data_IF_759981357879
#
_entry.id   IF_759981357879
#
_cell.length_a   1.000
_cell.length_b   1.000
_cell.length_c   1.000
_cell.angle_alpha   90.00
_cell.angle_beta   90.00
_cell.angle_gamma   90.00
#
_symmetry.space_group_name_H-M   'P 1'
#
loop_
_entity.id
_entity.type
_entity.pdbx_description
1 polymer ?
#
# COMPACT_ATOMS: atom_id res chain seq x y z
N UNK A 1 17.75 5.32 -10.84
CA UNK A 1 19.29 5.24 -10.45
C UNK A 1 18.88 5.65 -8.78
N UNK A 2 19.53 4.74 -8.02
CA UNK A 2 18.71 4.13 -6.56
C UNK A 2 19.54 5.57 -6.01
N UNK A 3 19.21 5.84 -4.82
CA UNK A 3 19.87 7.35 -4.21
C UNK A 3 21.01 6.53 -3.14
N UNK A 4 21.10 5.41 -2.99
CA UNK A 4 22.19 4.63 -2.30
C UNK A 4 23.35 4.42 -3.02
N UNK A 5 22.91 4.30 -4.73
CA UNK A 5 24.42 4.21 -5.49
C UNK A 5 25.14 5.71 -5.90
N UNK A 6 24.45 6.78 -5.52
CA UNK A 6 24.93 8.24 -5.72
C UNK A 6 26.52 8.12 -4.94
N UNK A 7 27.18 8.93 -5.09
CA UNK A 7 28.64 8.81 -4.62
C UNK A 7 28.55 9.83 -3.66
N UNK A 8 28.47 9.52 -1.80
CA UNK A 8 28.30 10.43 -1.05
C UNK A 8 29.58 10.07 0.17
N UNK A 9 29.94 10.79 1.26
CA UNK A 9 30.47 10.43 1.99
C UNK A 9 29.50 10.04 3.19
N UNK A 10 28.86 10.49 3.59
CA UNK A 10 28.09 9.66 4.09
C UNK A 10 26.20 9.54 4.24
N UNK A 11 25.62 8.82 4.35
CA UNK A 11 24.40 8.28 3.32
C UNK A 11 23.08 7.87 4.97
N UNK A 12 22.26 8.72 4.41
CA UNK A 12 21.05 8.03 5.78
C UNK A 12 19.90 7.94 4.96
N UNK A 13 19.59 6.35 5.31
CA UNK A 13 18.08 5.94 4.92
C UNK A 13 17.08 6.83 5.53
N UNK A 14 16.08 6.96 5.15
CA UNK A 14 14.53 7.62 5.77
C UNK A 14 13.89 6.88 5.56
N UNK A 15 12.84 6.81 6.14
CA UNK A 15 11.49 5.78 6.33
C UNK A 15 10.57 6.51 5.36
N UNK A 16 9.89 6.24 4.28
CA UNK A 16 8.60 6.86 3.07
C UNK A 16 7.65 7.84 4.33
N UNK A 17 6.87 6.87 5.25
CA UNK A 17 5.95 7.15 5.94
C UNK A 17 6.43 7.79 7.14
N UNK A 18 7.36 7.81 7.61
CA UNK A 18 7.90 8.70 8.74
C UNK A 18 8.24 10.17 7.84
N UNK A 19 8.87 9.95 6.87
CA UNK A 19 9.31 11.49 6.36
C UNK A 19 7.72 12.35 6.23
N UNK A 20 6.88 11.85 5.21
CA UNK A 20 5.47 12.45 5.70
C UNK A 20 5.29 13.14 6.65
N UNK A 21 5.01 12.25 7.65
CA UNK A 21 4.63 13.05 8.63
C UNK A 21 5.57 14.42 9.20
N UNK A 22 6.92 13.85 9.14
CA UNK A 22 7.76 14.64 9.45
C UNK A 22 7.89 15.78 8.55
N UNK A 23 7.47 15.60 7.71
CA UNK A 23 7.34 17.23 6.78
C UNK A 23 6.12 17.82 6.99
N UNK A 24 4.95 17.74 7.42
CA UNK A 24 3.94 18.16 8.26
C UNK A 24 4.62 18.79 9.60
N UNK A 25 5.06 18.50 10.00
CA UNK A 25 5.65 18.46 11.93
C UNK A 25 6.93 19.88 11.76
N UNK A 26 7.68 19.76 11.04
CA UNK A 26 8.89 20.72 10.43
C UNK A 26 7.86 21.82 9.79
N UNK A 27 7.03 21.76 9.37
CA UNK A 27 6.46 22.94 8.71
C UNK A 27 5.86 23.48 9.16
N UNK A 28 5.24 23.46 10.52
CA UNK A 28 4.27 23.76 11.12
C UNK A 28 5.95 24.14 12.76
N UNK A 29 7.27 23.78 12.46
CA UNK A 29 8.48 24.18 13.69
C UNK A 29 7.96 23.08 14.91
N UNK A 30 7.44 22.14 14.82
CA UNK A 30 6.89 21.26 15.55
C UNK A 30 7.80 20.09 16.08
N UNK A 31 8.62 20.44 15.91
CA UNK A 31 9.96 19.54 16.15
C UNK A 31 10.23 18.24 17.71
N UNK A 32 9.18 18.95 18.28
CA UNK A 32 8.76 17.85 19.88
C UNK A 32 8.05 17.72 20.08
N UNK A 33 7.26 18.10 19.43
CA UNK A 33 5.73 17.47 19.49
C UNK A 33 5.24 16.42 19.57
N UNK A 34 4.52 15.25 21.02
CA UNK A 34 4.17 14.64 20.38
C UNK A 34 2.95 14.05 19.65
N UNK A 35 2.35 13.53 18.77
CA UNK A 35 1.39 13.77 17.55
C UNK A 35 0.75 11.65 17.77
N UNK A 36 -0.15 11.85 16.89
CA UNK A 36 -0.79 10.36 16.36
C UNK A 36 -1.07 11.13 15.36
N UNK A 37 -0.47 10.51 14.48
CA UNK A 37 -0.02 10.62 12.80
C UNK A 37 -0.84 9.61 12.08
N UNK A 38 -0.94 10.11 10.97
CA UNK A 38 -1.85 8.96 9.78
C UNK A 38 -0.82 9.04 8.50
N UNK A 39 -0.41 8.33 7.63
CA UNK A 39 0.48 8.34 6.42
C UNK A 39 -0.56 7.31 5.71
N UNK A 40 -1.36 7.55 4.86
CA UNK A 40 -1.62 7.30 4.20
C UNK A 40 -1.41 7.31 2.52
N UNK A 41 -0.87 6.30 1.60
CA UNK A 41 -0.83 6.68 0.50
C UNK A 41 -0.75 5.43 -0.06
N UNK A 42 -0.14 4.89 -1.56
CA UNK A 42 -0.32 3.95 -2.53
C UNK A 42 0.68 2.86 -2.37
N UNK A 43 2.07 3.30 -1.93
CA UNK A 43 3.16 2.44 -1.67
C UNK A 43 4.27 2.93 -0.96
N UNK A 44 4.87 2.56 0.06
CA UNK A 44 6.22 2.86 0.52
C UNK A 44 6.62 1.77 1.16
N UNK A 45 8.22 1.34 1.09
CA UNK A 45 8.97 0.44 1.58
C UNK A 45 8.95 0.62 3.06
N UNK A 46 8.52 -0.68 3.80
CA UNK A 46 8.59 -0.94 5.39
C UNK A 46 9.94 -1.21 5.59
N UNK A 47 9.72 -1.68 6.72
CA UNK A 47 11.33 -1.63 8.07
C UNK A 47 11.18 -3.39 7.74
N UNK A 48 9.93 -3.63 7.70
CA UNK A 48 9.61 -4.78 7.73
C UNK A 48 9.27 -5.86 6.42
N UNK A 49 10.28 -5.11 5.45
CA UNK A 49 10.30 -6.01 4.14
C UNK A 49 8.80 -5.68 3.23
N UNK A 50 7.62 -5.22 3.90
CA UNK A 50 6.46 -5.03 3.56
C UNK A 50 6.15 -3.89 2.89
N UNK A 51 4.69 -3.92 1.80
CA UNK A 51 4.67 -2.71 1.00
C UNK A 51 3.31 -1.84 2.15
N UNK A 52 4.22 -0.71 2.77
CA UNK A 52 3.63 0.51 3.05
C UNK A 52 2.70 1.10 2.62
N UNK A 53 1.88 1.75 3.09
CA UNK A 53 0.66 2.97 3.02
C UNK A 53 -0.81 2.94 3.74
N UNK A 54 -0.86 2.85 4.68
CA UNK A 54 -2.11 3.11 5.43
C UNK A 54 -1.72 2.66 7.18
N UNK A 55 -0.69 3.44 7.51
CA UNK A 55 0.12 3.61 8.75
C UNK A 55 0.17 4.60 9.69
N UNK A 56 -0.38 4.41 10.59
CA UNK A 56 -0.66 4.91 12.56
C UNK A 56 0.50 5.11 12.90
N UNK A 57 1.08 6.03 13.07
CA UNK A 57 2.08 6.50 14.36
C UNK A 57 2.32 7.13 15.71
N UNK A 58 3.06 7.18 16.82
CA UNK A 58 2.96 7.88 17.23
C UNK A 58 4.34 8.81 17.96
N UNK A 59 4.65 9.55 18.17
CA UNK A 59 6.55 10.04 18.72
C UNK A 59 6.04 11.48 18.10
N UNK A 60 7.51 12.25 17.97
CA UNK A 60 7.91 13.21 17.64
C UNK A 60 8.90 13.17 16.72
N UNK A 61 9.35 14.24 16.32
CA UNK A 61 10.21 13.92 15.00
C UNK A 61 11.90 13.80 16.17
N UNK A 62 12.15 14.67 16.82
CA UNK A 62 12.89 14.34 17.48
C UNK A 62 13.29 13.25 18.72
N UNK A 63 11.75 12.67 19.00
CA UNK A 63 12.20 11.37 19.63
C UNK A 63 12.36 10.19 18.93
N UNK A 64 11.45 10.53 17.36
CA UNK A 64 10.89 9.53 16.79
C UNK A 64 9.67 9.18 16.63
N UNK A 65 9.10 8.58 15.04
CA UNK A 65 7.75 7.80 15.08
C UNK A 65 8.03 6.58 15.20
N UNK A 66 7.21 6.60 16.04
CA UNK A 66 7.09 4.35 16.40
C UNK A 66 5.75 4.27 15.56
N UNK A 67 5.65 3.40 14.85
CA UNK A 67 4.69 2.69 14.21
C UNK A 67 3.47 1.83 15.25
N UNK A 68 1.94 1.95 15.60
CA UNK A 68 1.47 1.62 16.68
C UNK A 68 0.14 0.86 15.76
N UNK A 69 -0.28 1.03 14.46
CA UNK A 69 -1.01 0.57 14.00
C UNK A 69 -0.97 0.57 12.56
N UNK A 70 -2.02 -0.19 11.83
CA UNK A 70 -1.75 -0.35 10.28
C UNK A 70 -3.22 -1.29 9.83
N UNK A 71 -3.66 -0.49 8.34
CA UNK A 71 -4.41 -1.78 7.72
C UNK A 71 -4.51 -2.88 7.98
N UNK A 72 -5.25 -3.60 7.75
CA UNK A 72 -5.06 -5.32 7.58
C UNK A 72 -4.31 -5.59 6.42
N UNK A 73 -3.03 -6.82 6.89
CA UNK A 73 -2.52 -6.84 5.86
C UNK A 73 -3.53 -7.54 4.45
N UNK A 74 -3.15 -7.05 3.43
CA UNK A 74 -3.43 -7.45 2.26
C UNK A 74 -2.48 -8.21 1.31
N UNK A 75 -3.00 -9.66 0.70
CA UNK A 75 -1.76 -9.60 -0.30
C UNK A 75 -2.06 -8.77 -1.71
N UNK A 76 -0.81 -8.32 -2.56
CA UNK A 76 -0.84 -8.12 -3.23
C UNK A 76 0.22 -9.24 -4.90
N UNK A 77 -0.66 -9.70 -5.51
CA UNK A 77 -0.22 -10.72 -6.66
C UNK A 77 0.15 -9.55 -7.23
N UNK A 78 1.03 -10.02 -8.22
CA UNK A 78 1.94 -9.55 -8.97
C UNK A 78 2.62 -8.45 -9.07
N UNK A 79 2.77 -7.66 -7.97
CA UNK A 79 3.93 -6.44 -7.69
C UNK A 79 3.24 -5.17 -8.02
N UNK A 80 4.01 -4.51 -9.10
CA UNK A 80 3.91 -3.34 -9.88
C UNK A 80 2.22 -3.65 -10.72
N UNK A 81 2.17 -4.78 -11.25
CA UNK A 81 0.72 -4.89 -11.76
C UNK A 81 -0.55 -4.52 -11.36
N UNK A 82 -0.11 -4.72 -9.82
CA UNK A 82 -1.36 -4.54 -8.90
C UNK A 82 -1.51 -2.57 -8.47
N UNK A 83 -0.69 -2.03 -9.30
CA UNK A 83 -1.23 -0.56 -9.17
C UNK A 83 -1.27 -0.48 -10.85
N UNK A 84 -1.49 -0.94 -11.48
CA UNK A 84 -2.13 -0.81 -12.87
C UNK A 84 -2.75 -1.49 -12.92
N UNK A 85 -3.98 -2.20 -12.30
CA UNK A 85 -4.85 -2.93 -12.63
C UNK A 85 -5.76 -3.33 -11.40
N UNK A 86 -6.85 -2.49 -10.93
CA UNK A 86 -7.42 -2.42 -9.53
C UNK A 86 -8.05 -3.71 -9.51
N UNK A 87 -8.37 -4.30 -10.31
CA UNK A 87 -9.04 -5.97 -10.15
C UNK A 87 -8.10 -6.99 -10.17
N UNK A 88 -6.60 -6.75 -9.86
CA UNK A 88 -5.32 -7.31 -9.00
C UNK A 88 -5.13 -6.75 -8.15
N UNK A 89 -5.66 -5.64 -7.01
CA UNK A 89 -5.18 -4.97 -6.02
C UNK A 89 -6.63 -5.86 -4.98
N UNK A 90 -7.97 -5.66 -6.27
CA UNK A 90 -9.02 -6.55 -5.43
C UNK A 90 -8.85 -7.76 -4.87
N UNK A 91 -7.97 -8.61 -6.11
CA UNK A 91 -7.88 -10.12 -5.86
C UNK A 91 -7.08 -10.56 -4.71
N UNK A 92 -5.96 -9.91 -4.20
CA UNK A 92 -5.22 -9.74 -3.15
C UNK A 92 -6.20 -9.32 -1.95
N UNK A 93 -7.25 -8.32 -1.69
CA UNK A 93 -7.70 -7.66 -0.50
C UNK A 93 -9.07 -8.21 -0.19
N UNK A 94 -9.57 -9.09 -1.14
CA UNK A 94 -11.24 -9.62 -1.41
C UNK A 94 -11.12 -11.33 -1.30
N UNK A 95 -9.87 -12.13 -1.16
CA UNK A 95 -9.15 -13.12 -0.88
C UNK A 95 -9.40 -13.87 0.39
N UNK A 96 -9.36 -12.73 1.35
CA UNK A 96 -9.47 -12.63 3.00
C UNK A 96 -10.72 -12.55 3.43
N UNK A 97 -11.66 -12.43 2.52
CA UNK A 97 -12.99 -11.87 2.86
C UNK A 97 -13.96 -13.46 2.54
N UNK A 98 -14.66 -14.27 3.20
CA UNK A 98 -15.45 -15.38 3.29
C UNK A 98 -17.13 -14.77 2.97
N UNK A 99 -17.30 -15.66 2.36
CA UNK A 99 -19.27 -15.58 2.00
C UNK A 99 -19.32 -14.43 0.88
N UNK A 100 -17.86 -13.97 -0.25
CA UNK A 100 -18.33 -13.48 -1.24
C UNK A 100 -18.92 -13.51 -2.40
N UNK A 101 -19.73 -13.13 -3.15
CA UNK A 101 -20.35 -14.22 -4.43
C UNK A 101 -19.53 -13.95 -5.24
N UNK A 102 -19.49 -14.36 -6.32
CA UNK A 102 -19.21 -14.79 -7.52
C UNK A 102 -18.39 -13.27 -7.92
N UNK A 103 -17.77 -12.59 -8.17
CA UNK A 103 -17.23 -11.68 -8.08
C UNK A 103 -16.87 -11.50 -10.32
N UNK A 104 -16.80 -12.79 -10.73
CA UNK A 104 -16.52 -13.09 -12.47
C UNK A 104 -18.32 -12.97 -13.15
N UNK A 105 -19.17 -13.00 -11.89
CA UNK A 105 -20.65 -13.03 -12.83
C UNK A 105 -21.12 -11.25 -12.31
N UNK A 106 -22.73 -11.25 -13.10
CA UNK A 106 -23.24 -10.38 -12.73
C UNK A 106 -23.79 -9.86 -11.23
N UNK A 107 -23.49 -8.76 -10.31
CA UNK A 107 -23.54 -7.51 -11.40
C UNK A 107 -21.85 -7.23 -11.64
N UNK A 108 -20.93 -7.87 -11.12
CA UNK A 108 -19.70 -7.52 -11.02
C UNK A 108 -18.64 -7.80 -12.05
N UNK A 109 -19.05 -8.38 -13.07
CA UNK A 109 -18.81 -8.97 -14.41
C UNK A 109 -17.04 -8.86 -14.59
N UNK A 110 -16.26 -9.39 -13.15
CA UNK A 110 -14.50 -9.19 -13.47
C UNK A 110 -14.28 -9.68 -14.31
N UNK A 111 -12.91 -9.31 -14.89
CA UNK A 111 -12.36 -10.04 -15.96
C UNK A 111 -11.31 -11.44 -15.51
N UNK A 112 -10.96 -11.96 -16.83
CA UNK A 112 -10.04 -13.08 -15.90
C UNK A 112 -9.21 -12.88 -15.56
N UNK A 113 -8.10 -11.61 -15.84
CA UNK A 113 -7.35 -11.04 -14.90
C UNK A 113 -7.30 -11.19 -13.63
N UNK A 114 -8.52 -10.66 -12.85
CA UNK A 114 -8.96 -11.36 -11.74
C UNK A 114 -9.13 -13.06 -10.70
N UNK A 115 -9.03 -13.49 -12.09
CA UNK A 115 -9.05 -15.12 -11.28
C UNK A 115 -7.67 -15.34 -12.00
N UNK A 116 -6.64 -15.02 -12.57
CA UNK A 116 -5.33 -15.18 -12.86
C UNK A 116 -4.82 -14.52 -11.60
N UNK A 117 -4.91 -13.17 -11.07
CA UNK A 117 -4.57 -12.63 -9.56
C UNK A 117 -4.95 -13.57 -8.65
N UNK A 118 -6.30 -14.05 -8.38
CA UNK A 118 -6.43 -15.12 -7.27
C UNK A 118 -5.80 -16.44 -7.23
N UNK A 119 -5.33 -16.44 -8.39
CA UNK A 119 -4.50 -18.10 -8.59
C UNK A 119 -2.98 -17.98 -8.27
N UNK A 120 -2.25 -16.58 -8.51
CA UNK A 120 -1.12 -15.88 -8.10
C UNK A 120 -1.44 -15.95 -6.59
N UNK A 121 -2.37 -15.49 -5.52
CA UNK A 121 -2.44 -15.44 -4.65
C UNK A 121 -2.61 -17.13 -3.94
N UNK A 122 -3.15 -18.01 -4.07
CA UNK A 122 -3.45 -19.45 -3.69
C UNK A 122 -2.12 -20.01 -4.50
N UNK A 123 -1.21 -19.75 -5.16
CA UNK A 123 0.23 -20.40 -5.09
C UNK A 123 1.41 -19.17 -5.00
N UNK A 124 1.02 -18.48 -4.29
CA UNK A 124 1.81 -18.13 -3.67
C UNK A 124 3.08 -17.59 -4.29
N UNK A 125 2.78 -17.15 -5.89
CA UNK A 125 3.67 -17.01 -6.55
C UNK A 125 3.63 -15.38 -7.08
N UNK A 126 4.95 -14.24 -6.55
CA UNK A 126 4.76 -12.94 -6.81
C UNK A 126 3.91 -12.16 -6.68
N UNK A 127 3.85 -12.50 -4.92
CA UNK A 127 2.82 -11.88 -3.88
C UNK A 127 3.74 -11.49 -3.24
N UNK A 128 2.81 -9.57 -2.52
CA UNK A 128 3.98 -8.97 -1.98
C UNK A 128 2.84 -8.77 -0.54
N UNK A 129 3.20 -8.53 0.38
CA UNK A 129 2.53 -8.21 1.75
C UNK A 129 2.39 -6.54 1.99
N UNK A 130 1.12 -6.42 1.69
CA UNK A 130 0.69 -4.78 1.64
C UNK A 130 -0.47 -4.59 2.60
N UNK A 131 -0.25 -3.32 3.35
CA UNK A 131 -0.82 -2.49 4.57
C UNK A 131 -1.50 -0.88 3.69
N UNK A 132 -1.70 -1.27 2.01
CA UNK A 132 -1.16 0.20 1.47
C UNK A 132 -3.40 0.51 1.23
N UNK A 133 -3.14 1.94 1.48
CA UNK A 133 -4.69 2.52 1.50
C UNK A 133 -4.72 2.33 0.13
N UNK A 134 -3.74 3.15 -0.85
CA UNK A 134 -4.10 3.12 -2.22
C UNK A 134 -4.58 1.84 -3.05
N UNK A 135 -4.21 0.82 -2.70
CA UNK A 135 -4.66 -0.57 -2.99
C UNK A 135 -6.01 -1.23 -2.68
N UNK A 136 -6.45 -0.77 -1.34
CA UNK A 136 -7.44 -0.70 -0.93
C UNK A 136 -8.84 -0.05 -1.50
N UNK A 137 -8.22 0.93 -2.15
CA UNK A 137 -8.99 2.31 -2.55
C UNK A 137 -9.21 1.45 -4.10
N UNK A 138 -8.35 1.18 -4.47
CA UNK A 138 -8.37 0.27 -5.86
C UNK A 138 -8.95 -0.47 -5.94
N UNK A 139 -8.99 -1.70 -5.03
CA UNK A 139 -10.02 -2.87 -4.79
C UNK A 139 -11.10 -2.07 -4.35
N UNK A 140 -11.53 -1.22 -3.53
CA UNK A 140 -13.42 -0.35 -4.61
C UNK A 140 -13.27 0.05 -5.65
N UNK A 141 -12.63 0.93 -5.98
CA UNK A 141 -12.63 1.13 -7.66
C UNK A 141 -12.93 -0.18 -8.54
N UNK A 142 -12.43 -1.23 -8.15
CA UNK A 142 -12.74 -2.72 -9.11
C UNK A 142 -14.35 -2.80 -8.84
N UNK A 143 -14.59 -2.81 -7.36
CA UNK A 143 -16.18 -3.36 -7.03
C UNK A 143 -17.11 -1.98 -7.61
N UNK A 144 -17.05 -0.94 -7.77
CA UNK A 144 -17.41 0.16 -8.25
C UNK A 144 -17.66 -0.44 -9.65
N UNK A 145 -16.64 -1.05 -10.60
CA UNK A 145 -16.76 -1.04 -11.88
C UNK A 145 -15.46 -0.44 -12.49
N UNK A 146 -14.77 -0.23 -12.10
CA UNK A 146 -13.35 0.08 -12.81
C UNK A 146 -12.50 -0.80 -12.63
N UNK A 147 -12.76 -1.70 -13.76
CA UNK A 147 -11.65 -2.96 -14.02
C UNK A 147 -10.72 -2.85 -14.84
N UNK A 148 -10.35 -1.55 -15.35
CA UNK A 148 -9.59 -1.39 -16.74
C UNK A 148 -8.43 -1.01 -16.01
N UNK A 149 -7.17 -0.97 -17.11
CA UNK A 149 -5.93 -0.65 -16.76
C UNK A 149 -6.10 0.85 -16.27
N UNK A 150 -5.20 1.46 -15.65
CA UNK A 150 -5.08 2.76 -14.95
C UNK A 150 -3.90 3.44 -15.62
N UNK A 151 -4.21 4.21 -16.21
CA UNK A 151 -3.04 5.36 -16.81
C UNK A 151 -2.22 6.10 -16.51
N UNK A 152 -2.57 6.08 -15.35
CA UNK A 152 -1.47 7.35 -14.17
C UNK A 152 -1.57 6.98 -12.73
N UNK A 153 -1.39 7.38 -12.35
CA UNK A 153 -1.28 6.65 -10.72
C UNK A 153 -1.63 7.70 -9.44
N UNK A 154 -2.74 7.59 -9.19
CA UNK A 154 -3.59 7.93 -8.37
C UNK A 154 -3.45 8.07 -6.85
#
# INVERSE_FOLDING_TARGET
IHALALPAKDKLAVQHHRAHLASVLAERGEWKRRVIGASFDGTGYGDDGTIWGGEIFVGSIQDGLERVAHLRRASLPGGDAAAQFPVQAAAGFLVQVEGLPDLSAPPFNFPARYQFALDLVRKQVRTFTTTSAGRLFDSAAALLGFTREVTFEG
#
